data_IF_678392376073
#
_entry.id   IF_678392376073
#
_cell.length_a   1.000
_cell.length_b   1.000
_cell.length_c   1.000
_cell.angle_alpha   90.00
_cell.angle_beta   90.00
_cell.angle_gamma   90.00
#
_symmetry.space_group_name_H-M   'P 1'
#
loop_
_entity.id
_entity.type
_entity.pdbx_description
1 polymer ?
#
# COMPACT_ATOMS: atom_id res chain seq x y z
N UNK A 1 -44.48 60.39 57.70
CA UNK A 1 -45.30 60.34 56.04
C UNK A 1 -44.42 59.48 54.76
N UNK A 2 -44.01 58.31 55.23
CA UNK A 2 -44.61 57.49 53.99
C UNK A 2 -43.89 58.35 52.51
N UNK A 3 -42.65 57.56 51.90
CA UNK A 3 -42.15 57.92 50.95
C UNK A 3 -43.17 56.97 49.83
N UNK A 4 -43.67 58.33 48.94
CA UNK A 4 -44.58 56.98 47.75
C UNK A 4 -43.41 55.95 47.09
N UNK A 5 -43.71 55.52 47.77
CA UNK A 5 -43.98 54.06 46.70
C UNK A 5 -43.59 54.41 45.14
N UNK A 6 -42.69 54.41 44.87
CA UNK A 6 -41.86 54.10 43.42
C UNK A 6 -42.40 52.99 42.87
N UNK A 7 -43.87 52.62 42.59
CA UNK A 7 -44.04 51.31 41.95
C UNK A 7 -44.65 51.86 40.45
N UNK A 8 -43.27 50.93 39.77
CA UNK A 8 -43.54 50.84 38.62
C UNK A 8 -44.82 50.03 37.95
N UNK A 9 -45.58 50.62 37.41
CA UNK A 9 -46.92 49.70 37.28
C UNK A 9 -46.65 48.41 36.15
N UNK A 10 -45.51 48.60 35.81
CA UNK A 10 -44.83 47.39 35.13
C UNK A 10 -43.46 47.37 35.38
N UNK A 11 -42.69 45.98 35.58
CA UNK A 11 -41.44 46.44 35.23
C UNK A 11 -41.39 45.78 33.80
N UNK A 12 -40.25 46.58 32.85
CA UNK A 12 -40.35 46.64 31.36
C UNK A 12 -39.60 45.66 31.27
N UNK A 13 -40.02 43.88 31.55
CA UNK A 13 -39.06 42.84 31.12
C UNK A 13 -38.79 43.01 29.98
N UNK A 14 -37.79 42.69 29.02
CA UNK A 14 -37.43 41.58 27.69
C UNK A 14 -38.36 40.59 27.49
N UNK A 15 -39.34 40.28 27.23
CA UNK A 15 -39.53 38.92 26.65
C UNK A 15 -39.05 37.86 26.31
N UNK A 16 -38.88 36.64 27.13
CA UNK A 16 -37.59 35.96 27.04
C UNK A 16 -38.52 35.36 25.52
N UNK A 17 -37.62 34.89 24.51
CA UNK A 17 -37.41 34.50 23.16
C UNK A 17 -38.53 33.17 23.25
N UNK A 18 -39.32 33.12 22.89
CA UNK A 18 -40.35 31.43 22.87
C UNK A 18 -39.94 30.79 21.87
N UNK A 19 -39.55 29.80 21.58
CA UNK A 19 -39.07 28.69 19.93
C UNK A 19 -40.45 28.63 19.20
N UNK A 20 -41.73 29.10 19.56
CA UNK A 20 -42.73 29.21 18.78
C UNK A 20 -43.25 30.71 18.26
N UNK A 21 -42.14 31.61 18.40
CA UNK A 21 -42.19 33.00 17.59
C UNK A 21 -41.73 33.14 16.41
N UNK A 22 -43.03 33.28 15.67
CA UNK A 22 -43.37 33.23 14.15
C UNK A 22 -41.89 33.10 13.46
N UNK A 23 -40.63 34.39 14.15
CA UNK A 23 -39.19 34.39 13.50
C UNK A 23 -38.33 33.86 13.79
N UNK A 24 -38.66 32.75 15.07
CA UNK A 24 -37.57 31.83 15.56
C UNK A 24 -38.14 30.85 14.06
N UNK A 25 -39.04 29.95 14.18
CA UNK A 25 -39.61 29.73 13.68
C UNK A 25 -38.81 29.61 11.88
N UNK A 26 -39.24 30.75 11.44
CA UNK A 26 -38.77 31.13 10.50
C UNK A 26 -36.95 30.56 10.26
N UNK A 27 -36.36 31.25 11.30
CA UNK A 27 -35.03 30.91 11.43
C UNK A 27 -34.18 29.92 11.59
N UNK A 28 -35.21 29.44 11.60
CA UNK A 28 -35.17 27.69 12.20
C UNK A 28 -35.15 27.31 11.25
N UNK A 29 -36.35 27.40 10.44
CA UNK A 29 -36.19 26.33 8.55
C UNK A 29 -35.54 26.81 7.58
N UNK A 30 -34.82 28.71 7.84
CA UNK A 30 -33.88 28.74 6.83
C UNK A 30 -32.87 28.05 7.24
N UNK A 31 -32.43 28.10 8.51
CA UNK A 31 -30.96 26.97 8.92
C UNK A 31 -30.91 25.91 8.67
N UNK A 32 -32.22 25.13 8.52
CA UNK A 32 -32.12 23.71 8.02
C UNK A 32 -32.28 23.76 6.84
N UNK A 33 -32.48 24.94 6.17
CA UNK A 33 -32.38 24.65 4.16
C UNK A 33 -31.43 24.66 3.91
N UNK A 34 -30.81 25.96 4.86
CA UNK A 34 -29.04 25.89 4.43
C UNK A 34 -28.02 24.81 4.97
N UNK A 35 -28.32 24.10 6.44
CA UNK A 35 -27.93 22.85 6.42
C UNK A 35 -28.41 21.90 4.98
N UNK A 36 -29.00 21.49 4.75
CA UNK A 36 -29.77 20.99 3.17
C UNK A 36 -29.08 21.06 1.71
N UNK A 37 -28.31 22.54 1.69
CA UNK A 37 -28.10 22.95 0.77
C UNK A 37 -26.57 22.11 0.61
N UNK A 38 -25.82 22.73 1.69
CA UNK A 38 -24.56 22.94 1.74
C UNK A 38 -23.79 21.04 2.26
N UNK A 39 -24.74 19.73 2.14
CA UNK A 39 -24.31 18.62 2.23
C UNK A 39 -24.61 18.56 1.03
N UNK A 40 -25.03 19.00 -0.11
CA UNK A 40 -25.31 18.74 -1.61
C UNK A 40 -23.55 18.72 -2.15
N UNK A 41 -22.56 19.93 -1.43
CA UNK A 41 -21.28 19.83 -1.98
C UNK A 41 -20.58 18.61 -1.48
N UNK A 42 -20.62 18.52 -0.14
CA UNK A 42 -19.89 17.39 0.55
C UNK A 42 -20.54 16.17 0.15
N UNK A 43 -21.56 16.06 -0.14
CA UNK A 43 -22.05 14.34 -1.16
C UNK A 43 -20.93 14.14 -2.59
N UNK A 44 -21.06 15.20 -3.52
CA UNK A 44 -20.72 15.04 -4.57
C UNK A 44 -19.16 14.87 -4.25
N UNK A 45 -18.88 15.56 -3.53
CA UNK A 45 -16.91 15.46 -3.08
C UNK A 45 -16.67 14.48 -2.94
N UNK A 46 -17.89 13.35 -1.78
CA UNK A 46 -17.64 12.38 -1.22
C UNK A 46 -17.17 11.20 -2.71
N UNK A 47 -18.15 11.28 -3.79
CA UNK A 47 -18.02 10.49 -4.56
C UNK A 47 -17.01 10.40 -5.42
N UNK A 48 -16.29 11.27 -5.50
CA UNK A 48 -14.87 11.15 -5.98
C UNK A 48 -13.96 10.27 -5.54
N UNK A 49 -14.17 9.66 -4.17
CA UNK A 49 -13.25 9.12 -3.69
C UNK A 49 -13.79 7.62 -3.68
N UNK A 50 -14.77 7.12 -4.48
CA UNK A 50 -15.70 5.80 -4.40
C UNK A 50 -14.54 5.21 -5.61
N UNK A 51 -13.94 5.87 -6.21
CA UNK A 51 -12.68 4.90 -7.33
C UNK A 51 -12.32 4.38 -6.29
N UNK A 52 -11.60 4.81 -5.28
CA UNK A 52 -10.60 4.06 -4.39
C UNK A 52 -11.03 3.53 -3.78
N UNK A 53 -12.50 3.33 -2.70
CA UNK A 53 -12.90 2.41 -2.21
C UNK A 53 -12.38 0.45 -2.23
N UNK A 54 -12.54 0.51 -3.83
CA UNK A 54 -11.99 -0.99 -4.65
C UNK A 54 -10.55 -1.23 -4.12
N UNK A 55 -9.81 -0.31 -4.02
CA UNK A 55 -8.23 -0.32 -3.65
C UNK A 55 -8.06 -0.52 -2.37
N UNK A 56 -8.79 0.35 -1.46
CA UNK A 56 -8.47 0.41 0.01
C UNK A 56 -9.25 -1.07 0.49
N UNK A 57 -9.92 -1.50 -0.16
CA UNK A 57 -10.58 -2.97 0.34
C UNK A 57 -10.10 -4.32 -0.12
N UNK A 58 -9.31 -4.26 -1.01
CA UNK A 58 -8.50 -5.16 -1.55
C UNK A 58 -7.23 -5.77 -0.51
N UNK A 59 -7.48 -6.88 -0.37
CA UNK A 59 -6.79 -8.37 0.44
C UNK A 59 -5.37 -8.41 -0.26
N UNK A 60 -4.17 -7.52 0.09
CA UNK A 60 -2.84 -7.16 -0.10
C UNK A 60 -2.46 -8.67 -0.05
N UNK A 61 -2.62 -9.91 0.86
CA UNK A 61 -2.07 -11.42 0.80
C UNK A 61 -2.30 -12.04 -0.54
N UNK A 62 -3.69 -12.01 -0.77
CA UNK A 62 -4.60 -12.40 -1.60
C UNK A 62 -3.76 -11.94 -3.05
N UNK A 63 -3.67 -10.63 -3.18
CA UNK A 63 -3.04 -10.10 -4.12
C UNK A 63 -1.51 -10.69 -4.39
N UNK A 64 -0.40 -10.86 -3.29
CA UNK A 64 0.78 -11.06 -3.31
C UNK A 64 0.34 -12.72 -3.63
N UNK A 65 -0.10 -13.35 -3.41
CA UNK A 65 -0.34 -14.69 -3.68
C UNK A 65 -0.38 -15.01 -4.76
N UNK A 66 -1.19 -14.38 -5.92
CA UNK A 66 -0.93 -14.49 -7.43
C UNK A 66 0.69 -14.16 -8.16
N UNK A 67 1.36 -13.45 -7.44
CA UNK A 67 2.67 -13.59 -7.92
C UNK A 67 3.36 -14.71 -7.14
N UNK A 68 3.28 -15.26 -5.94
CA UNK A 68 4.10 -16.55 -5.29
C UNK A 68 3.87 -17.97 -6.10
N UNK A 69 2.45 -17.80 -6.81
CA UNK A 69 2.10 -19.22 -7.51
C UNK A 69 2.72 -19.30 -8.81
N UNK A 70 3.01 -17.95 -9.23
CA UNK A 70 3.79 -17.99 -10.94
C UNK A 70 4.93 -18.60 -10.55
N UNK A 71 5.50 -19.54 -11.43
CA UNK A 71 6.25 -20.60 -11.54
C UNK A 71 6.95 -20.85 -12.90
N UNK A 72 7.57 -19.95 -13.43
CA UNK A 72 8.41 -19.39 -13.24
C UNK A 72 8.17 -18.02 -12.94
N UNK A 73 8.59 -17.00 -11.52
CA UNK A 73 8.16 -15.65 -11.83
C UNK A 73 8.27 -15.17 -12.97
N UNK A 74 7.24 -14.18 -13.19
CA UNK A 74 7.37 -13.18 -14.66
C UNK A 74 8.05 -11.49 -13.78
N UNK A 75 9.13 -11.70 -14.39
CA UNK A 75 10.02 -10.39 -13.58
C UNK A 75 9.81 -9.17 -14.16
N UNK A 76 9.14 -9.26 -15.87
CA UNK A 76 8.47 -7.87 -16.21
C UNK A 76 7.23 -7.55 -15.80
N UNK A 77 6.32 -8.28 -15.21
CA UNK A 77 5.22 -8.40 -15.09
C UNK A 77 5.36 -7.45 -13.40
N UNK A 78 6.23 -8.43 -13.06
CA UNK A 78 6.49 -7.78 -11.36
C UNK A 78 7.18 -6.32 -11.57
N UNK A 79 8.21 -6.23 -12.12
CA UNK A 79 9.06 -4.69 -12.32
C UNK A 79 7.73 -3.84 -12.56
N UNK A 80 7.01 -4.10 -13.43
CA UNK A 80 6.09 -3.20 -14.32
C UNK A 80 5.21 -2.38 -13.19
N UNK A 81 4.04 -3.77 -12.38
CA UNK A 81 3.66 -3.55 -10.86
C UNK A 81 4.23 -3.09 -10.04
N UNK A 82 5.54 -2.63 -10.12
CA UNK A 82 6.29 -2.43 -8.86
C UNK A 82 6.52 -0.65 -9.48
N UNK A 83 6.98 -0.79 -10.50
CA UNK A 83 7.04 0.91 -11.12
C UNK A 83 5.26 1.26 -11.31
N UNK A 84 4.06 0.89 -11.93
CA UNK A 84 3.04 1.28 -11.52
C UNK A 84 2.63 1.77 -10.03
N UNK A 85 2.32 0.82 -9.24
CA UNK A 85 2.49 1.36 -8.24
C UNK A 85 2.94 2.41 -7.27
N UNK A 86 3.98 2.95 -7.47
CA UNK A 86 5.08 3.85 -7.10
C UNK A 86 4.64 4.91 -8.06
N UNK A 87 4.44 4.94 -9.24
CA UNK A 87 3.72 6.11 -10.35
C UNK A 87 2.32 6.34 -9.52
N UNK A 88 1.74 5.54 -9.04
CA UNK A 88 0.10 5.58 -8.86
C UNK A 88 -0.02 6.18 -7.14
N UNK A 89 1.31 6.02 -6.36
CA UNK A 89 1.39 6.69 -5.19
C UNK A 89 1.17 8.03 -5.49
N UNK A 90 2.57 8.62 -6.54
CA UNK A 90 2.48 9.75 -6.77
C UNK A 90 1.30 10.35 -7.48
N UNK A 91 0.36 10.01 -8.33
CA UNK A 91 -0.47 10.66 -8.98
C UNK A 91 -1.55 11.04 -7.86
N UNK A 92 -1.60 10.10 -6.82
CA UNK A 92 -2.73 10.09 -5.73
C UNK A 92 -2.28 11.01 -4.81
N UNK A 93 -1.06 11.19 -4.48
CA UNK A 93 -0.17 12.57 -3.92
C UNK A 93 -0.91 13.59 -4.75
N UNK A 94 -0.48 13.63 -6.04
CA UNK A 94 -0.78 14.82 -6.77
C UNK A 94 -2.48 15.21 -7.06
N UNK A 95 -2.88 14.21 -6.98
CA UNK A 95 -4.32 14.19 -7.20
C UNK A 95 -5.46 14.63 -5.54
N UNK A 96 -5.03 14.12 -4.37
CA UNK A 96 -4.94 14.19 -3.58
C UNK A 96 -4.63 15.69 -3.19
N UNK A 97 -5.48 16.77 -2.48
CA UNK A 97 -4.26 17.89 -1.73
C UNK A 97 -4.09 17.70 -0.25
N UNK A 98 -3.13 17.90 0.26
CA UNK A 98 -2.74 17.67 1.51
C UNK A 98 -3.14 18.65 2.65
N UNK A 99 -3.73 19.94 2.03
CA UNK A 99 -4.85 20.57 2.70
C UNK A 99 -5.99 19.90 3.08
N UNK A 100 -6.79 20.52 4.14
CA UNK A 100 -8.15 20.19 4.11
C UNK A 100 -8.99 21.30 3.13
N UNK A 101 -10.06 20.83 2.66
CA UNK A 101 -10.82 21.46 1.80
C UNK A 101 -12.10 21.98 2.31
N UNK A 102 -12.32 23.65 2.36
CA UNK A 102 -13.32 23.42 2.97
C UNK A 102 -14.56 23.95 1.90
N UNK A 103 -15.93 23.26 1.71
CA UNK A 103 -16.91 23.11 1.63
C UNK A 103 -18.02 24.20 2.07
N UNK A 104 -17.86 25.19 2.25
CA UNK A 104 -18.85 25.87 2.79
C UNK A 104 -19.19 26.28 4.77
N UNK A 105 -20.01 25.07 4.74
CA UNK A 105 -20.00 24.63 6.50
C UNK A 105 -19.36 23.67 6.81
N UNK A 106 -18.75 22.84 5.72
CA UNK A 106 -17.78 21.55 6.09
C UNK A 106 -16.51 22.03 5.89
N UNK A 107 -15.38 21.37 6.49
CA UNK A 107 -14.10 21.17 6.32
C UNK A 107 -13.46 19.65 6.06
N UNK A 108 -13.16 19.18 4.78
CA UNK A 108 -12.95 18.22 4.88
C UNK A 108 -10.90 17.59 4.66
N UNK A 109 -10.99 16.85 5.62
CA UNK A 109 -9.67 16.24 5.93
C UNK A 109 -9.26 15.39 5.16
N UNK A 110 -8.47 15.97 3.79
CA UNK A 110 -7.86 15.10 3.21
C UNK A 110 -6.79 14.44 3.15
N UNK A 111 -5.37 14.59 3.83
CA UNK A 111 -4.42 14.17 4.71
C UNK A 111 -4.53 13.38 4.69
N UNK A 112 -5.00 12.49 5.77
CA UNK A 112 -5.25 10.80 6.13
C UNK A 112 -4.95 10.04 4.89
N UNK A 113 -6.39 10.70 4.08
CA UNK A 113 -6.62 9.65 3.12
C UNK A 113 -5.93 9.65 1.91
N UNK A 114 -4.85 10.37 1.83
CA UNK A 114 -4.03 10.80 0.83
C UNK A 114 -2.80 10.22 1.13
N UNK A 115 -2.35 10.15 2.54
CA UNK A 115 -1.38 9.45 3.11
C UNK A 115 -1.40 7.97 3.03
N UNK A 116 -3.03 7.15 3.80
CA UNK A 116 -3.42 6.13 3.57
C UNK A 116 -3.33 5.24 2.17
N UNK A 117 -3.53 5.98 1.34
CA UNK A 117 -3.52 5.42 0.14
C UNK A 117 -2.40 5.59 -0.56
N UNK A 118 -1.50 6.06 -1.08
CA UNK A 118 -0.29 6.87 -0.87
C UNK A 118 0.85 5.24 -0.24
N UNK A 119 0.56 5.41 0.72
CA UNK A 119 1.42 4.37 1.81
C UNK A 119 0.96 2.83 1.36
N UNK A 120 -0.19 2.44 1.44
CA UNK A 120 -1.11 1.09 0.57
C UNK A 120 -0.12 1.13 -0.76
N UNK A 121 -0.21 2.08 -1.38
CA UNK A 121 0.38 1.70 -2.79
C UNK A 121 2.14 1.42 -2.75
N UNK A 122 2.96 2.30 -1.65
CA UNK A 122 4.28 1.97 -1.41
C UNK A 122 4.68 0.62 -0.84
N UNK A 123 3.64 0.10 0.43
CA UNK A 123 4.06 -0.80 0.57
C UNK A 123 3.15 -2.19 0.07
N UNK A 124 2.37 -1.90 -1.00
CA UNK A 124 2.25 -3.00 -1.85
C UNK A 124 3.67 -2.92 -3.05
N UNK A 125 3.95 -2.32 -3.39
CA UNK A 125 5.12 -2.60 -4.03
C UNK A 125 6.68 -2.85 -3.50
N UNK A 126 6.78 -2.45 -2.20
CA UNK A 126 7.36 -3.40 -0.92
C UNK A 126 7.33 -4.76 -1.05
N UNK A 127 6.15 -4.92 -0.44
CA UNK A 127 6.23 -6.14 -0.45
C UNK A 127 6.17 -7.40 -1.73
N UNK A 128 6.00 -6.41 -2.82
CA UNK A 128 6.10 -7.34 -4.00
C UNK A 128 7.87 -7.33 -4.36
N UNK A 129 8.58 -6.22 -3.75
CA UNK A 129 9.94 -6.53 -3.52
C UNK A 129 10.68 -7.44 -3.21
N UNK A 130 9.89 -7.87 -2.01
CA UNK A 130 10.24 -8.93 -0.39
C UNK A 130 10.18 -10.00 -0.84
N UNK A 131 8.48 -9.83 -1.75
CA UNK A 131 8.58 -11.62 -2.26
C UNK A 131 9.19 -12.15 -3.17
N UNK A 132 10.05 -11.50 -4.15
CA UNK A 132 11.03 -10.95 -5.11
C UNK A 132 12.29 -12.00 -4.68
N UNK A 133 12.72 -11.02 -3.06
CA UNK A 133 13.55 -11.41 -2.57
C UNK A 133 13.89 -12.67 -1.89
N UNK A 134 12.47 -13.38 -1.18
CA UNK A 134 12.27 -14.28 -0.79
C UNK A 134 12.52 -15.33 -2.29
N UNK A 135 12.55 -15.38 -2.99
CA UNK A 135 12.83 -16.33 -4.03
C UNK A 135 13.95 -16.09 -4.23
N UNK A 136 15.13 -15.08 -4.68
CA UNK A 136 16.35 -15.32 -4.94
C UNK A 136 16.64 -16.23 -3.88
N UNK A 137 16.60 -16.09 -2.30
CA UNK A 137 17.37 -16.43 -1.41
C UNK A 137 16.81 -17.92 -1.68
N UNK A 138 15.79 -18.31 -1.82
CA UNK A 138 15.77 -19.35 -1.80
C UNK A 138 16.48 -20.22 -3.10
N UNK A 139 16.36 -19.73 -4.17
CA UNK A 139 17.08 -19.74 -5.27
C UNK A 139 18.64 -20.38 -4.84
N UNK A 140 19.19 -19.16 -4.46
CA UNK A 140 20.45 -19.33 -3.86
C UNK A 140 20.70 -20.42 -2.99
N UNK A 141 19.76 -20.40 -1.99
CA UNK A 141 20.12 -21.96 -1.34
C UNK A 141 19.85 -23.04 -1.84
N UNK A 142 19.08 -23.11 -3.00
CA UNK A 142 19.06 -24.53 -3.50
C UNK A 142 20.05 -24.53 -4.46
N UNK A 143 20.73 -23.60 -4.88
CA UNK A 143 21.80 -24.17 -6.29
C UNK A 143 23.18 -23.93 -4.93
N UNK A 144 23.22 -23.50 -3.85
CA UNK A 144 24.11 -23.68 -2.79
C UNK A 144 24.16 -25.31 -2.96
N UNK A 145 23.01 -25.61 -1.73
CA UNK A 145 22.83 -26.90 -1.96
C UNK A 145 23.54 -28.17 -2.90
N UNK A 146 22.98 -27.81 -4.06
CA UNK A 146 23.63 -28.52 -4.90
C UNK A 146 25.08 -28.43 -5.56
N UNK A 147 25.52 -27.32 -5.42
CA UNK A 147 27.12 -27.06 -5.64
C UNK A 147 27.76 -28.07 -4.11
N UNK A 148 27.26 -27.30 -3.15
CA UNK A 148 28.14 -28.07 -1.80
C UNK A 148 28.66 -29.58 -2.35
N UNK A 149 28.00 -30.66 -2.63
CA UNK A 149 28.38 -31.81 -2.95
C UNK A 149 28.96 -32.17 -3.54
N UNK A 150 29.21 -31.32 -4.55
CA UNK A 150 30.39 -31.16 -5.93
C UNK A 150 31.04 -30.94 -6.08
N UNK A 151 31.14 -30.11 -4.90
CA UNK A 151 32.54 -29.19 -4.55
C UNK A 151 32.89 -30.58 -3.24
N UNK A 152 32.27 -30.63 -2.32
CA UNK A 152 33.04 -32.34 -1.51
C UNK A 152 33.65 -33.18 -2.06
N UNK A 153 32.86 -33.78 -3.16
CA UNK A 153 33.48 -34.65 -4.17
C UNK A 153 34.71 -34.83 -4.48
N UNK A 154 35.30 -33.41 -5.32
CA UNK A 154 35.97 -32.51 -5.89
C UNK A 154 37.45 -32.66 -4.88
N UNK A 155 36.98 -32.21 -3.45
CA UNK A 155 38.22 -32.16 -1.99
C UNK A 155 38.45 -33.37 -2.01
N UNK A 156 37.79 -34.36 -2.53
CA UNK A 156 38.68 -35.81 -1.47
C UNK A 156 39.66 -35.62 -2.62
N UNK A 157 40.94 -36.31 -1.30
CA UNK A 157 42.20 -36.91 -2.22
C UNK A 157 42.24 -37.88 -2.57
N UNK A 158 42.55 -38.88 -3.92
CA UNK A 158 42.20 -40.35 -3.98
C UNK A 158 43.50 -41.44 -3.50
N UNK A 159 43.61 -41.98 -2.64
CA UNK A 159 44.42 -42.99 -2.09
C UNK A 159 44.38 -44.16 -2.78
N UNK A 160 43.63 -44.68 -3.61
CA UNK A 160 44.13 -46.20 -4.33
C UNK A 160 43.42 -45.85 -6.10
N UNK A 161 44.15 -46.68 -6.63
CA UNK A 161 44.27 -46.68 -8.37
C UNK A 161 42.30 -46.61 -8.79
N UNK A 162 41.85 -47.17 -8.06
CA UNK A 162 40.36 -47.80 -8.64
C UNK A 162 40.07 -46.15 -7.87
N UNK A 163 39.77 -45.69 -6.65
CA UNK A 163 39.03 -44.62 -6.67
C UNK A 163 39.82 -43.30 -7.35
N UNK A 164 40.76 -43.39 -8.04
CA UNK A 164 41.48 -42.56 -9.07
C UNK A 164 40.45 -42.71 -10.12
N UNK A 165 40.26 -43.96 -10.68
CA UNK A 165 39.70 -44.28 -12.13
C UNK A 165 37.86 -43.97 -11.78
N UNK A 166 37.31 -44.01 -10.40
CA UNK A 166 36.24 -43.88 -10.48
C UNK A 166 35.92 -41.96 -10.36
N UNK A 167 37.08 -41.40 -9.74
CA UNK A 167 37.19 -39.74 -10.01
C UNK A 167 37.60 -39.29 -11.27
N UNK A 168 37.82 -39.65 -11.93
CA UNK A 168 38.29 -39.59 -13.62
C UNK A 168 36.72 -39.35 -14.12
N UNK A 169 35.73 -40.77 -13.62
CA UNK A 169 34.71 -40.69 -14.37
C UNK A 169 33.98 -39.66 -13.98
N UNK A 170 33.94 -39.42 -13.05
CA UNK A 170 33.14 -38.57 -12.05
C UNK A 170 33.36 -37.07 -12.65
N UNK A 171 34.44 -36.70 -12.88
CA UNK A 171 34.99 -35.41 -13.52
C UNK A 171 34.52 -35.32 -14.80
N UNK A 172 34.66 -36.21 -15.50
CA UNK A 172 33.52 -36.34 -17.39
C UNK A 172 32.33 -35.90 -16.85
N UNK A 173 31.68 -36.73 -15.87
CA UNK A 173 30.50 -35.89 -15.78
C UNK A 173 29.98 -34.73 -15.02
N UNK A 174 31.06 -34.02 -14.49
CA UNK A 174 31.01 -32.64 -14.19
C UNK A 174 30.20 -31.35 -14.79
N UNK A 175 30.65 -31.22 -16.45
CA UNK A 175 30.62 -30.68 -17.49
C UNK A 175 28.66 -30.83 -17.50
N UNK A 176 28.19 -31.98 -17.47
CA UNK A 176 27.09 -32.15 -17.67
C UNK A 176 25.93 -32.13 -16.47
N UNK A 177 26.31 -31.97 -15.30
CA UNK A 177 25.73 -31.70 -13.61
C UNK A 177 26.00 -30.12 -13.87
N UNK A 178 27.49 -29.37 -14.04
CA UNK A 178 27.48 -27.94 -13.89
C UNK A 178 26.78 -27.29 -15.02
N UNK A 179 26.06 -27.41 -16.24
CA UNK A 179 25.65 -27.13 -17.90
C UNK A 179 23.90 -26.41 -16.73
N UNK A 180 22.82 -27.07 -16.32
CA UNK A 180 21.98 -26.62 -15.95
C UNK A 180 21.70 -25.32 -14.46
N UNK A 181 22.86 -26.01 -13.66
CA UNK A 181 23.54 -25.29 -12.06
C UNK A 181 24.04 -23.91 -12.60
N UNK A 182 24.54 -23.31 -13.70
CA UNK A 182 24.92 -22.34 -14.31
C UNK A 182 24.11 -21.67 -15.08
N UNK A 183 23.09 -22.71 -15.90
CA UNK A 183 21.35 -21.76 -16.17
C UNK A 183 20.80 -21.55 -14.98
N UNK A 184 20.74 -21.75 -13.63
CA UNK A 184 20.01 -21.17 -12.66
C UNK A 184 20.79 -19.93 -12.12
N UNK A 185 22.26 -20.34 -11.90
CA UNK A 185 23.01 -18.79 -11.44
C UNK A 185 22.82 -17.57 -12.59
N UNK A 186 22.43 -17.77 -13.83
CA UNK A 186 22.30 -16.81 -14.38
C UNK A 186 21.09 -15.90 -14.24
N UNK A 187 19.78 -16.61 -14.09
CA UNK A 187 18.53 -16.85 -13.92
C UNK A 187 18.62 -15.63 -12.43
N UNK A 188 19.10 -16.15 -11.40
CA UNK A 188 19.64 -15.45 -10.24
C UNK A 188 19.84 -14.02 -10.40
N UNK A 189 21.49 -14.32 -11.24
CA UNK A 189 21.62 -12.68 -11.47
C UNK A 189 20.14 -11.79 -11.98
N UNK A 190 19.85 -12.38 -12.80
CA UNK A 190 18.82 -11.55 -13.70
C UNK A 190 17.80 -11.30 -12.40
N UNK A 191 17.30 -11.90 -11.23
CA UNK A 191 16.28 -11.52 -10.61
C UNK A 191 16.86 -10.56 -9.69
N UNK A 192 18.35 -10.89 -9.35
CA UNK A 192 18.68 -9.31 -8.57
C UNK A 192 19.13 -8.45 -9.11
N UNK A 193 19.20 -8.29 -10.26
CA UNK A 193 18.73 -6.96 -10.99
C UNK A 193 17.87 -6.36 -10.82
N UNK A 194 16.57 -6.82 -10.52
CA UNK A 194 15.83 -6.29 -10.81
C UNK A 194 15.26 -5.78 -9.12
N UNK A 195 15.74 -6.44 -8.18
CA UNK A 195 15.60 -6.27 -6.95
C UNK A 195 17.01 -4.85 -6.70
N UNK A 196 18.03 -4.76 -7.13
CA UNK A 196 19.19 -3.46 -6.79
C UNK A 196 18.74 -2.18 -7.67
N UNK A 197 17.57 -2.70 -8.76
CA UNK A 197 17.20 -1.35 -9.37
C UNK A 197 16.22 -0.50 -8.44
N UNK A 198 15.21 -1.40 -7.39
CA UNK A 198 14.56 -0.68 -6.50
C UNK A 198 14.70 -0.81 -5.02
N UNK A 199 15.57 -1.29 -4.82
CA UNK A 199 16.42 -1.38 -3.28
C UNK A 199 17.57 -0.11 -3.25
#
# INVERSE_FOLDING_TARGET
MVMDKLFWSSHPSIPYVNGNEAWVVRVRDDVQKLLDKSERPLRDYLKQYDRYIGFLNLNEEAYLDQFRTQDPPNLQDLTDKIKQHNVDAVDIEDAIPATNIELGMYSVSCAAMRGQLAEKHRRLARRLLDCQLVNCINLAKDLHSKFEPINRQLQKIPTDIEQLTEMNKYIESIPSQLAPLLTSSQMLIKYRSVCAKFG
#
